data_IF_890109442829
#
_entry.id   IF_890109442829
#
_cell.length_a   1.000
_cell.length_b   1.000
_cell.length_c   1.000
_cell.angle_alpha   90.00
_cell.angle_beta   90.00
_cell.angle_gamma   90.00
#
_symmetry.space_group_name_H-M   'P 1'
#
loop_
_entity.id
_entity.type
_entity.pdbx_description
1 polymer ?
#
# COMPACT_ATOMS: atom_id res chain seq x y z
N UNK A 1 -19.24 6.21 35.10
CA UNK A 1 -19.12 5.38 36.61
C UNK A 1 -18.43 4.15 36.08
N UNK A 2 -17.76 3.80 35.07
CA UNK A 2 -17.13 2.93 34.88
C UNK A 2 -15.61 2.81 34.43
N UNK A 3 -15.31 4.16 34.06
CA UNK A 3 -13.23 4.37 33.59
C UNK A 3 -12.60 4.01 34.76
N UNK A 4 -13.28 4.20 36.33
CA UNK A 4 -12.10 3.97 36.94
C UNK A 4 -11.55 2.39 37.32
N UNK A 5 -12.26 2.03 37.03
CA UNK A 5 -12.44 0.25 37.17
C UNK A 5 -11.53 0.09 35.99
N UNK A 6 -11.14 -0.06 34.75
CA UNK A 6 -10.13 -0.41 33.79
C UNK A 6 -8.73 0.55 34.06
N UNK A 7 -8.73 1.45 34.78
CA UNK A 7 -7.54 1.94 34.98
C UNK A 7 -6.54 1.57 36.27
N UNK A 8 -7.58 0.55 37.33
CA UNK A 8 -7.16 -0.74 38.26
C UNK A 8 -6.59 -1.69 38.18
N UNK A 9 -6.94 -2.32 36.66
CA UNK A 9 -6.32 -3.70 35.98
C UNK A 9 -5.21 -3.71 35.31
N UNK A 10 -4.86 -2.58 35.01
CA UNK A 10 -3.34 -1.68 34.40
C UNK A 10 -3.89 -2.42 32.48
N UNK A 11 -4.86 -1.94 32.15
CA UNK A 11 -5.65 -1.77 30.85
C UNK A 11 -5.11 -1.08 30.71
N UNK A 12 -3.62 -1.13 30.16
CA UNK A 12 -3.54 0.04 28.60
C UNK A 12 -4.11 0.19 27.79
N UNK A 13 -5.23 1.02 27.36
CA UNK A 13 -5.66 1.50 26.28
C UNK A 13 -4.66 0.85 25.08
N UNK A 14 -5.45 -0.19 24.47
CA UNK A 14 -4.20 -0.89 23.31
C UNK A 14 -3.93 0.40 22.10
N UNK A 15 -2.53 0.95 21.72
CA UNK A 15 -2.50 2.37 21.43
C UNK A 15 -2.67 1.69 19.97
N UNK A 16 -3.47 2.52 19.25
CA UNK A 16 -3.94 2.41 18.01
C UNK A 16 -3.02 3.25 17.21
N UNK A 17 -3.21 2.76 15.83
CA UNK A 17 -2.09 3.82 15.06
C UNK A 17 -3.05 5.09 14.41
N UNK A 18 -2.70 6.07 14.61
CA UNK A 18 -3.55 7.37 14.05
C UNK A 18 -3.57 7.12 12.65
N UNK A 19 -4.88 7.25 11.80
CA UNK A 19 -5.26 7.97 10.99
C UNK A 19 -4.78 8.78 10.01
N UNK A 20 -4.05 8.48 9.34
CA UNK A 20 -2.95 9.36 8.37
C UNK A 20 -3.39 9.96 6.49
N UNK A 21 -3.98 10.55 6.06
CA UNK A 21 -3.61 11.13 5.28
C UNK A 21 -2.26 10.49 4.00
N UNK A 22 -2.30 9.67 3.06
CA UNK A 22 -0.55 9.70 2.18
C UNK A 22 -1.42 9.50 1.11
N UNK A 23 -0.65 10.13 -0.06
CA UNK A 23 -0.70 10.00 -1.35
C UNK A 23 0.27 8.80 -1.77
N UNK A 24 -1.22 8.16 -2.35
CA UNK A 24 -0.98 6.82 -3.28
C UNK A 24 -0.80 6.83 -4.66
N UNK A 25 -0.36 5.78 -5.45
CA UNK A 25 0.08 5.76 -6.94
C UNK A 25 -1.27 4.36 -6.68
N UNK A 26 -2.24 4.74 -7.50
CA UNK A 26 -3.70 3.59 -8.14
C UNK A 26 -3.30 3.38 -9.40
N UNK A 27 -3.25 1.83 -9.71
CA UNK A 27 -3.12 1.32 -11.19
C UNK A 27 -4.59 0.68 -11.22
N UNK A 28 -5.39 1.12 -12.21
CA UNK A 28 -6.20 0.75 -12.11
C UNK A 28 -6.52 -0.23 -12.95
N UNK A 29 -7.70 -1.77 -12.35
CA UNK A 29 -7.27 -2.95 -13.32
C UNK A 29 -8.50 -2.90 -15.02
N UNK A 30 -9.51 -1.45 -14.51
CA UNK A 30 -9.68 -0.92 -15.43
C UNK A 30 -9.11 0.09 -17.29
N UNK A 31 -7.92 -0.64 -16.73
CA UNK A 31 -6.62 -0.19 -18.02
C UNK A 31 -6.47 1.98 -18.22
N UNK A 32 -7.57 2.15 -17.20
CA UNK A 32 -7.26 3.95 -17.09
C UNK A 32 -5.50 4.00 -16.74
N UNK A 33 -5.08 5.60 -16.88
CA UNK A 33 -3.90 5.41 -16.77
C UNK A 33 -3.77 5.50 -15.20
N UNK A 34 -2.53 5.34 -15.09
CA UNK A 34 -2.17 5.30 -13.10
C UNK A 34 -2.46 6.25 -13.07
N UNK A 35 -2.88 6.81 -11.65
CA UNK A 35 -2.66 8.51 -11.42
C UNK A 35 -2.88 8.17 -9.63
N UNK A 36 -2.11 9.48 -9.23
CA UNK A 36 -2.17 9.62 -7.46
C UNK A 36 -3.56 10.18 -7.03
N UNK A 37 -4.12 9.35 -5.62
CA UNK A 37 -4.94 9.45 -5.20
C UNK A 37 -4.48 9.69 -3.39
N UNK A 38 -5.01 10.78 -2.56
CA UNK A 38 -4.89 10.29 -1.36
C UNK A 38 -6.11 9.48 -0.63
N UNK A 39 -5.29 8.64 0.17
CA UNK A 39 -5.77 7.50 0.98
C UNK A 39 -5.68 8.06 2.73
N UNK A 40 -6.90 8.08 3.67
CA UNK A 40 -6.89 7.90 4.92
C UNK A 40 -6.38 6.11 5.02
N UNK A 41 -5.46 5.74 6.21
CA UNK A 41 -5.11 4.99 6.87
C UNK A 41 -6.26 4.26 7.77
N UNK A 42 -6.00 3.44 7.66
CA UNK A 42 -6.56 2.41 8.71
C UNK A 42 -6.14 0.99 9.04
N UNK A 43 -6.57 0.69 10.72
CA UNK A 43 -5.73 0.19 10.91
C UNK A 43 -5.96 -1.33 10.52
N UNK A 44 -4.75 -2.27 10.97
CA UNK A 44 -4.79 -3.84 10.79
C UNK A 44 -4.07 -4.32 11.57
N UNK A 45 -5.24 -5.76 12.15
CA UNK A 45 -4.28 -6.68 12.82
C UNK A 45 -4.80 -8.22 12.33
N UNK A 46 -4.76 -7.91 11.05
CA UNK A 46 -4.77 -9.24 10.44
C UNK A 46 -4.39 -9.52 8.75
N UNK A 47 -3.76 -10.55 8.11
CA UNK A 47 -2.94 -10.30 6.52
C UNK A 47 -1.98 -10.28 6.38
N UNK A 48 -1.66 -10.47 5.46
CA UNK A 48 0.33 -10.49 5.65
C UNK A 48 0.87 -9.25 5.54
N UNK A 49 0.07 -7.64 5.60
CA UNK A 49 0.42 -6.78 5.90
C UNK A 49 0.27 -5.99 7.27
N UNK A 50 -0.14 -6.76 8.46
CA UNK A 50 -0.58 -6.42 9.63
C UNK A 50 0.96 -6.36 10.38
N UNK A 51 2.36 -6.32 9.92
CA UNK A 51 3.19 -5.76 10.73
C UNK A 51 3.19 -4.48 10.66
N UNK A 52 2.74 -3.74 9.36
CA UNK A 52 2.45 -1.90 9.17
C UNK A 52 1.44 -1.53 10.37
N UNK A 53 0.41 -2.68 11.04
CA UNK A 53 -0.35 -1.71 12.03
C UNK A 53 -1.76 -1.11 11.69
N UNK A 54 -1.19 -0.34 10.65
CA UNK A 54 -1.93 0.47 9.27
C UNK A 54 -1.97 0.27 8.41
N UNK A 55 -2.93 0.47 7.36
CA UNK A 55 -2.22 0.39 5.61
C UNK A 55 -3.26 1.61 5.30
N UNK A 56 -3.07 2.44 4.00
CA UNK A 56 -4.29 3.18 3.29
C UNK A 56 -5.46 2.20 3.07
N UNK A 57 -6.60 3.01 3.15
CA UNK A 57 -7.95 2.49 3.41
C UNK A 57 -8.22 1.99 1.97
N UNK A 58 -7.91 0.74 1.16
CA UNK A 58 -8.04 0.30 -0.13
C UNK A 58 -9.31 0.03 -0.48
N UNK A 59 -10.85 -0.39 0.89
CA UNK A 59 -11.89 -1.21 0.50
C UNK A 59 -13.18 -0.06 -0.36
N UNK A 60 -12.92 1.16 -0.68
CA UNK A 60 -13.67 1.57 -1.58
C UNK A 60 -13.31 1.39 -2.89
N UNK A 61 -12.03 0.59 -3.26
CA UNK A 61 -11.71 0.11 -4.86
C UNK A 61 -12.09 -1.62 -4.66
N UNK A 62 -11.84 -1.81 -3.75
CA UNK A 62 -11.72 -3.63 -3.96
C UNK A 62 -13.20 -4.04 -3.59
N UNK A 63 -14.55 -2.68 -3.31
CA UNK A 63 -15.66 -3.23 -3.27
C UNK A 63 -16.07 -4.20 -2.23
N UNK A 64 -15.47 -5.45 -2.06
CA UNK A 64 -15.92 -6.20 -1.39
C UNK A 64 -15.16 -6.78 0.00
N UNK A 65 -16.07 -6.98 1.24
CA UNK A 65 -14.74 -7.80 2.10
C UNK A 65 -13.85 -8.54 1.69
N UNK A 66 -14.33 -9.45 0.90
CA UNK A 66 -13.39 -10.57 0.70
C UNK A 66 -11.93 -10.08 0.10
N UNK A 67 -12.49 -9.44 -1.15
CA UNK A 67 -11.00 -8.80 -1.59
C UNK A 67 -10.33 -7.95 -0.66
N UNK A 68 -10.89 -7.54 0.56
CA UNK A 68 -9.99 -7.31 1.41
C UNK A 68 -9.24 -7.92 2.10
N UNK A 69 -10.10 -8.93 2.68
CA UNK A 69 -9.22 -9.96 3.27
C UNK A 69 -8.30 -11.43 2.57
N UNK A 70 -8.69 -10.94 1.23
CA UNK A 70 -7.90 -11.50 0.42
C UNK A 70 -6.61 -10.78 -0.22
N UNK A 71 -6.54 -9.84 0.11
CA UNK A 71 -5.29 -8.59 0.02
C UNK A 71 -3.80 -8.90 0.38
N UNK A 72 -3.33 -9.01 -0.60
CA UNK A 72 -1.72 -8.92 -0.39
C UNK A 72 -0.54 -7.53 -0.44
N UNK A 73 0.52 -8.03 -0.11
CA UNK A 73 1.48 -6.61 -0.33
C UNK A 73 2.98 -7.49 -0.76
N UNK A 74 3.34 -6.71 -1.20
CA UNK A 74 5.20 -6.78 -1.74
C UNK A 74 5.75 -5.53 -1.29
N UNK A 75 7.09 -6.18 -1.19
CA UNK A 75 7.89 -4.67 -0.36
C UNK A 75 8.83 -4.54 -1.93
N UNK A 76 9.10 -3.40 -2.25
CA UNK A 76 9.52 -2.74 -3.76
C UNK A 76 10.79 -1.89 -2.91
N UNK A 77 12.17 -2.08 -3.60
CA UNK A 77 13.18 -0.85 -2.76
C UNK A 77 13.55 -0.52 -3.82
N UNK A 78 13.64 1.18 -4.62
CA UNK A 78 14.11 1.43 -5.21
C UNK A 78 15.31 2.08 -4.99
N UNK A 79 16.39 1.75 -5.81
CA UNK A 79 17.91 2.93 -5.26
C UNK A 79 18.60 3.58 -6.74
N UNK A 80 18.97 4.36 -7.11
CA UNK A 80 19.54 5.30 -7.75
C UNK A 80 18.63 5.51 -8.84
N UNK A 81 17.48 5.80 -8.18
CA UNK A 81 16.49 6.30 -9.55
C UNK A 81 17.21 8.08 -10.41
N UNK A 82 16.91 8.09 -11.66
CA UNK A 82 17.15 9.24 -12.48
C UNK A 82 16.31 10.75 -11.41
N UNK A 83 15.43 9.95 -11.10
CA UNK A 83 15.10 10.92 -10.01
C UNK A 83 15.06 10.47 -8.31
N UNK A 84 16.02 11.72 -8.08
CA UNK A 84 15.94 11.10 -6.61
C UNK A 84 14.80 10.60 -5.65
N UNK A 85 13.77 11.87 -5.62
CA UNK A 85 12.71 11.69 -4.99
C UNK A 85 12.08 10.18 -5.12
N UNK A 86 12.03 9.49 -6.29
CA UNK A 86 11.59 8.20 -6.29
C UNK A 86 12.52 6.52 -5.36
N UNK A 87 13.48 7.11 -5.19
CA UNK A 87 14.43 6.27 -4.28
C UNK A 87 13.87 6.15 -2.72
N UNK A 88 13.44 5.13 -2.22
CA UNK A 88 12.59 4.61 -1.16
C UNK A 88 12.30 2.90 -1.05
N UNK A 89 11.89 3.29 -0.43
CA UNK A 89 10.74 1.68 0.40
C UNK A 89 9.62 1.68 -0.24
N UNK A 90 8.69 1.12 -0.98
CA UNK A 90 7.48 1.09 -1.25
C UNK A 90 6.82 -0.27 -0.95
N UNK A 91 5.51 -0.29 -0.42
CA UNK A 91 4.66 -1.64 -0.66
C UNK A 91 3.50 -1.74 -1.59
N UNK A 92 3.34 -2.76 -2.30
CA UNK A 92 2.58 -2.96 -3.74
C UNK A 92 1.42 -3.37 -2.80
N UNK A 93 0.36 -3.13 -3.09
CA UNK A 93 -0.82 -3.83 -2.31
C UNK A 93 -2.12 -4.26 -3.52
N UNK A 94 -2.38 -5.08 -3.48
CA UNK A 94 -3.48 -5.40 -4.75
C UNK A 94 -4.10 -7.64 -3.09
N UNK A 95 -5.16 -7.77 -4.46
CA UNK A 95 -5.69 -8.51 -4.31
C UNK A 95 -6.48 -9.72 -4.73
N UNK A 96 -5.97 -10.54 -4.50
CA UNK A 96 -6.67 -12.29 -4.87
C UNK A 96 -8.05 -12.69 -4.74
N UNK A 97 -8.64 -11.70 -4.43
CA UNK A 97 -10.67 -11.86 -4.00
C UNK A 97 -11.34 -12.34 -5.90
N UNK A 98 -10.77 -13.00 -6.17
CA UNK A 98 -10.85 -13.04 -8.01
C UNK A 98 -12.59 -13.51 -8.23
N UNK A 99 -13.37 -13.77 -7.56
CA UNK A 99 -14.43 -13.77 -7.75
C UNK A 99 -15.41 -12.65 -7.43
N UNK A 100 -14.70 -11.53 -6.97
CA UNK A 100 -15.64 -10.64 -7.06
C UNK A 100 -14.81 -9.25 -7.56
N UNK A 101 -13.88 -9.49 -8.12
CA UNK A 101 -13.00 -8.30 -8.60
C UNK A 101 -13.55 -8.31 -10.28
N UNK A 102 -13.95 -7.01 -10.92
CA UNK A 102 -14.20 -7.03 -11.65
C UNK A 102 -13.47 -7.28 -13.56
N UNK A 103 -12.17 -7.00 -12.94
CA UNK A 103 -11.30 -7.03 -14.21
C UNK A 103 -10.29 -8.82 -13.02
N UNK A 104 -9.92 -9.03 -13.37
CA UNK A 104 -9.20 -10.68 -12.66
C UNK A 104 -7.72 -9.90 -12.97
N UNK A 105 -7.22 -9.86 -13.74
CA UNK A 105 -6.11 -9.52 -14.10
C UNK A 105 -5.70 -7.94 -14.87
N UNK A 106 -4.56 -7.25 -13.96
CA UNK A 106 -4.41 -5.83 -14.15
C UNK A 106 -2.85 -5.78 -15.14
N UNK A 107 -3.24 -6.27 -16.58
CA UNK A 107 -1.77 -5.95 -17.24
C UNK A 107 -1.58 -4.57 -17.33
N UNK A 108 -1.58 -3.52 -16.30
CA UNK A 108 -1.10 -2.03 -16.56
C UNK A 108 -0.18 -2.18 -15.49
N UNK A 109 0.01 -2.92 -15.01
CA UNK A 109 1.02 -3.19 -13.86
C UNK A 109 2.43 -3.86 -14.76
N UNK A 110 3.78 -2.62 -14.27
CA UNK A 110 4.80 -2.83 -15.30
C UNK A 110 5.45 -3.99 -14.22
N UNK A 111 5.83 -5.34 -15.38
CA UNK A 111 6.81 -6.02 -14.68
C UNK A 111 7.99 -6.46 -13.42
N UNK A 112 8.57 -5.20 -13.61
CA UNK A 112 9.08 -5.23 -12.43
C UNK A 112 8.59 -4.99 -11.34
N UNK A 113 7.92 -4.09 -11.28
CA UNK A 113 6.60 -4.20 -10.04
C UNK A 113 6.11 -5.44 -9.35
N UNK A 114 5.75 -6.08 -10.23
CA UNK A 114 5.11 -7.54 -10.09
C UNK A 114 5.92 -8.83 -9.73
N UNK A 115 7.09 -8.01 -10.05
CA UNK A 115 8.59 -9.50 -9.38
C UNK A 115 8.48 -10.47 -11.05
N UNK A 116 7.38 -10.23 -11.93
CA UNK A 116 7.34 -11.07 -12.65
C UNK A 116 5.67 -11.72 -12.27
N UNK A 117 5.12 -12.15 -11.38
CA UNK A 117 4.17 -12.14 -10.96
C UNK A 117 2.38 -11.19 -11.78
N UNK A 118 1.37 -12.18 -11.97
CA UNK A 118 0.35 -11.53 -12.18
C UNK A 118 -0.57 -10.95 -10.90
N UNK A 119 -0.88 -9.62 -11.35
CA UNK A 119 -1.34 -8.92 -10.12
C UNK A 119 -2.90 -8.85 -9.93
N UNK A 120 -3.74 -8.87 -9.94
CA UNK A 120 -5.06 -9.22 -9.59
C UNK A 120 -5.93 -7.58 -9.27
N UNK A 121 -7.05 -7.37 -9.81
CA UNK A 121 -7.35 -6.11 -9.38
C UNK A 121 -7.05 -4.53 -9.47
N UNK A 122 -7.32 -3.73 -8.95
CA UNK A 122 -6.52 -2.19 -8.67
C UNK A 122 -5.07 -2.12 -8.02
N UNK A 123 -4.19 -2.14 -8.51
CA UNK A 123 -2.72 -2.00 -7.48
C UNK A 123 -2.57 -0.69 -7.34
N UNK A 124 -1.75 -1.12 -5.40
CA UNK A 124 -1.76 0.78 -4.85
C UNK A 124 -0.05 0.55 -4.82
N UNK A 125 0.51 1.55 -4.83
CA UNK A 125 1.75 1.56 -4.41
C UNK A 125 1.76 3.19 -3.25
N UNK A 126 2.39 2.22 -2.35
CA UNK A 126 3.03 3.41 -1.44
C UNK A 126 3.99 3.47 -0.94
N UNK A 127 4.52 4.70 -0.23
CA UNK A 127 6.11 5.00 -0.10
C UNK A 127 6.16 5.08 1.62
N UNK A 128 7.02 4.54 2.10
CA UNK A 128 7.33 4.31 3.77
C UNK A 128 8.37 4.86 3.79
N UNK A 129 8.52 5.72 4.54
CA UNK A 129 10.04 6.92 5.54
C UNK A 129 11.24 5.41 5.34
N UNK A 130 12.56 5.88 5.66
CA UNK A 130 13.25 5.19 5.02
C UNK A 130 13.59 3.77 6.18
N UNK A 131 13.42 4.56 7.71
CA UNK A 131 13.19 3.65 8.74
C UNK A 131 11.79 2.58 8.63
N UNK A 132 11.51 2.53 7.60
CA UNK A 132 10.28 1.99 7.38
C UNK A 132 9.08 2.09 8.67
N UNK A 133 9.69 2.35 9.86
CA UNK A 133 8.41 2.52 11.22
C UNK A 133 9.08 3.68 11.84
N UNK A 134 7.90 4.17 11.95
CA UNK A 134 7.72 5.79 12.95
C UNK A 134 7.64 5.26 14.45
N UNK A 135 7.26 6.36 15.39
CA UNK A 135 6.86 6.12 16.33
C UNK A 135 5.96 4.78 17.39
N UNK A 136 6.03 3.55 17.91
CA UNK A 136 5.86 2.53 18.39
C UNK A 136 5.79 1.47 17.45
N UNK A 137 6.35 1.80 16.73
CA UNK A 137 7.05 0.70 15.45
C UNK A 137 6.01 0.33 14.41
N UNK A 138 5.28 1.28 14.17
CA UNK A 138 4.22 1.18 13.07
C UNK A 138 4.75 2.53 12.03
N UNK A 139 4.12 1.58 10.75
CA UNK A 139 4.39 2.43 9.58
C UNK A 139 4.46 3.80 9.47
N UNK A 140 5.88 4.11 9.13
CA UNK A 140 5.23 5.66 8.74
C UNK A 140 5.36 6.01 6.95
N UNK A 141 4.56 6.94 6.85
CA UNK A 141 4.12 6.99 5.37
C UNK A 141 5.00 7.81 4.66
N UNK A 142 5.55 7.99 3.50
CA UNK A 142 5.87 9.17 3.07
C UNK A 142 4.71 9.24 1.50
N UNK A 143 4.65 11.03 0.74
CA UNK A 143 4.09 11.13 0.14
C UNK A 143 4.58 10.55 -1.11
N UNK A 144 3.63 9.82 -2.85
CA UNK A 144 4.07 9.70 -3.60
C UNK A 144 3.82 11.14 -4.26
N UNK A 145 4.88 11.55 -4.82
CA UNK A 145 5.50 12.64 -6.35
C UNK A 145 5.02 12.28 -7.46
N UNK A 146 4.10 13.40 -8.33
CA UNK A 146 3.70 13.04 -9.46
C UNK A 146 5.23 12.12 -10.34
N UNK A 147 6.46 12.72 -10.84
CA UNK A 147 7.48 12.01 -10.69
C UNK A 147 7.49 10.36 -10.90
N UNK A 148 6.92 9.56 -9.79
CA UNK A 148 6.87 8.31 -9.77
C UNK A 148 6.11 7.69 -10.63
N UNK A 149 5.13 8.49 -11.28
CA UNK A 149 4.15 8.46 -12.49
C UNK A 149 5.22 8.41 -13.97
N UNK A 150 5.85 9.10 -14.19
CA UNK A 150 6.90 9.51 -15.05
C UNK A 150 7.76 8.40 -15.00
N UNK A 151 8.21 7.81 -14.06
CA UNK A 151 9.26 6.89 -13.72
C UNK A 151 8.19 5.70 -13.84
N UNK A 152 7.66 5.11 -13.58
CA UNK A 152 6.78 3.93 -13.95
C UNK A 152 6.16 4.20 -15.64
N UNK A 153 5.85 5.09 -15.99
CA UNK A 153 5.60 5.40 -17.29
C UNK A 153 6.81 4.92 -18.92
N UNK A 154 7.68 5.29 -18.25
CA UNK A 154 9.39 5.37 -18.67
C UNK A 154 9.38 4.12 -18.62
N UNK A 155 9.42 2.84 -17.58
CA UNK A 155 9.72 1.38 -17.76
C UNK A 155 9.20 0.54 -18.32
N UNK A 156 10.19 0.73 -20.00
CA UNK A 156 10.79 -0.75 -20.35
C UNK A 156 11.51 -0.72 -21.26
N UNK A 157 12.92 0.16 -21.10
CA UNK A 157 13.52 0.99 -21.76
C UNK A 157 15.13 0.55 -21.71
N UNK A 158 15.72 -0.21 -20.45
CA UNK A 158 17.03 -0.75 -20.30
C UNK A 158 17.18 -1.49 -19.58
N UNK A 159 17.09 -2.85 -20.19
CA UNK A 159 18.26 -3.76 -19.57
C UNK A 159 19.72 -3.99 -20.29
N UNK A 160 20.34 -3.85 -19.45
CA UNK A 160 21.70 -4.12 -19.67
C UNK A 160 22.34 -4.78 -18.14
N UNK A 161 21.71 -5.63 -18.13
CA UNK A 161 22.40 -6.65 -17.09
C UNK A 161 24.21 -6.46 -17.14
#
# INVERSE_FOLDING_TARGET
>A
MMDWLWSLLGYEAELRPPSVNVAVVRIPADKKPAHIITLATTPVSSGPDNFLFHIPDLRPFWKTERAWSFRDCQRLALEQQPKPSCNGVYYIFYSFGLDELTEKINPSVPTYFSGGQVLWGDVFVVKVAPHEYGEHGWAAYEDIGPEFLELMARWPVTRRF
#
